data_IF_226299525964
#
_entry.id   IF_226299525964
#
_cell.length_a   1.000
_cell.length_b   1.000
_cell.length_c   1.000
_cell.angle_alpha   90.00
_cell.angle_beta   90.00
_cell.angle_gamma   90.00
#
_symmetry.space_group_name_H-M   'P 1'
#
loop_
_entity.id
_entity.type
_entity.pdbx_description
1 polymer ?
#
# COMPACT_ATOMS: atom_id res chain seq x y z
N UNK A 1 27.23 -6.73 -1.35
CA UNK A 1 25.96 -7.51 -1.38
C UNK A 1 25.75 -8.66 -2.50
N UNK A 2 25.78 -9.25 -1.99
CA UNK A 2 25.14 -10.69 -3.24
C UNK A 2 23.94 -10.68 -3.48
N UNK A 3 23.25 -11.01 -4.23
CA UNK A 3 22.06 -11.26 -4.71
C UNK A 3 21.54 -12.24 -3.23
N UNK A 4 22.46 -13.69 -3.36
CA UNK A 4 21.55 -14.56 -2.65
C UNK A 4 21.96 -14.16 -0.95
N UNK A 5 22.93 -12.84 -0.63
CA UNK A 5 23.09 -12.48 0.58
C UNK A 5 21.39 -11.18 0.57
N UNK A 6 21.60 -10.65 -0.43
CA UNK A 6 20.54 -9.32 -0.17
C UNK A 6 19.09 -10.70 -0.32
N UNK A 7 18.63 -11.94 -0.74
CA UNK A 7 17.60 -12.73 -0.84
C UNK A 7 17.36 -12.85 0.92
N UNK A 8 18.64 -13.71 1.06
CA UNK A 8 18.31 -14.14 2.68
C UNK A 8 17.73 -13.10 3.52
N UNK A 9 18.52 -11.68 3.68
CA UNK A 9 18.10 -10.72 4.39
C UNK A 9 16.55 -9.65 4.39
N UNK A 10 16.00 -10.04 2.85
CA UNK A 10 14.50 -9.69 2.70
C UNK A 10 13.63 -10.58 3.22
N UNK A 11 13.93 -12.16 3.33
CA UNK A 11 13.32 -13.31 3.91
C UNK A 11 13.39 -13.06 5.18
N UNK A 12 14.26 -12.98 6.04
CA UNK A 12 14.31 -12.75 7.03
C UNK A 12 13.67 -11.83 8.02
N UNK A 13 13.67 -10.62 6.86
CA UNK A 13 13.10 -8.90 7.54
C UNK A 13 11.42 -9.71 7.28
N UNK A 14 11.03 -10.22 6.39
CA UNK A 14 9.87 -10.57 5.97
C UNK A 14 9.04 -11.49 7.22
N UNK A 15 10.13 -12.13 7.93
CA UNK A 15 9.65 -13.11 8.92
C UNK A 15 9.49 -12.06 10.07
N UNK A 16 10.46 -11.54 10.36
CA UNK A 16 10.25 -10.16 11.13
C UNK A 16 8.99 -9.33 11.57
N UNK A 17 8.26 -9.03 10.39
CA UNK A 17 7.04 -8.60 10.29
C UNK A 17 6.58 -9.39 10.22
N UNK A 18 5.78 -10.15 9.99
CA UNK A 18 4.90 -11.40 11.09
C UNK A 18 4.89 -11.12 12.45
N UNK A 19 6.48 -11.03 12.95
CA UNK A 19 6.70 -11.70 14.64
C UNK A 19 6.23 -9.91 15.16
N UNK A 20 6.19 -9.03 13.97
CA UNK A 20 5.91 -7.41 15.06
C UNK A 20 4.80 -7.75 14.90
N UNK A 21 4.02 -7.68 13.53
CA UNK A 21 2.42 -7.78 13.60
C UNK A 21 1.50 -8.03 14.70
N UNK A 22 2.18 -9.78 15.35
CA UNK A 22 1.46 -10.52 15.85
C UNK A 22 1.58 -9.97 17.49
N UNK A 23 2.67 -9.16 17.54
CA UNK A 23 2.70 -8.55 19.04
C UNK A 23 2.06 -7.42 19.49
N UNK A 24 2.00 -6.70 18.23
CA UNK A 24 1.31 -5.53 17.98
C UNK A 24 -0.08 -5.51 18.06
N UNK A 25 -0.53 -6.44 17.82
CA UNK A 25 -1.99 -7.14 17.68
C UNK A 25 -2.13 -7.82 19.01
N UNK A 26 -1.58 -8.40 19.58
CA UNK A 26 -1.64 -8.48 21.19
C UNK A 26 -1.57 -7.59 21.89
N UNK A 27 -0.71 -6.51 21.48
CA UNK A 27 -0.66 -5.41 22.54
C UNK A 27 -2.64 -4.62 22.04
N UNK A 28 -2.85 -4.51 20.92
CA UNK A 28 -3.91 -4.14 20.53
C UNK A 28 -4.90 -4.27 21.71
N UNK A 29 -5.10 -5.88 22.07
CA UNK A 29 -6.45 -6.26 22.50
C UNK A 29 -6.37 -5.94 23.65
N UNK A 30 -5.33 -5.46 24.78
CA UNK A 30 -5.51 -4.86 25.57
C UNK A 30 -5.49 -3.79 25.79
N UNK A 31 -5.92 -3.03 25.37
CA UNK A 31 -5.83 -1.31 24.74
C UNK A 31 -7.68 -1.13 24.76
N UNK A 32 -7.77 -0.06 25.84
CA UNK A 32 -9.05 0.44 25.76
C UNK A 32 -9.11 1.74 25.22
N UNK A 33 -8.40 2.53 24.76
CA UNK A 33 -8.21 3.62 24.02
C UNK A 33 -8.92 3.47 22.68
N UNK A 34 -9.36 3.94 22.05
CA UNK A 34 -10.04 3.93 20.67
C UNK A 34 -8.80 4.24 19.58
N UNK A 35 -8.23 5.29 19.82
CA UNK A 35 -7.17 6.09 19.05
C UNK A 35 -5.81 5.09 19.25
N UNK A 36 -5.62 5.01 20.52
CA UNK A 36 -4.12 3.77 20.39
C UNK A 36 -4.22 2.88 19.69
N UNK A 37 -5.83 1.62 20.16
CA UNK A 37 -5.86 0.70 19.33
C UNK A 37 -5.73 1.26 17.73
N UNK A 38 -6.54 2.08 17.09
CA UNK A 38 -6.70 1.81 15.74
C UNK A 38 -5.23 2.25 14.84
N UNK A 39 -4.14 3.19 15.77
CA UNK A 39 -2.79 3.17 15.70
C UNK A 39 -2.06 1.75 15.25
N UNK A 40 -2.19 0.97 16.59
CA UNK A 40 -1.29 -0.13 16.75
C UNK A 40 -2.08 -1.31 15.70
N UNK A 41 -3.56 -1.30 15.17
CA UNK A 41 -4.15 -2.00 14.40
C UNK A 41 -3.63 -1.80 12.89
N UNK A 42 -3.41 -0.18 12.61
CA UNK A 42 -2.96 -0.04 11.32
C UNK A 42 -1.59 -0.38 11.29
N UNK A 43 -0.32 0.04 12.19
CA UNK A 43 1.01 -0.27 12.21
C UNK A 43 1.09 -1.89 12.12
N UNK A 44 0.26 -2.60 12.72
CA UNK A 44 0.28 -4.75 12.63
C UNK A 44 -0.26 -4.67 11.27
N UNK A 45 -1.15 -4.23 10.13
CA UNK A 45 -1.39 -3.82 9.20
C UNK A 45 -0.35 -3.83 8.13
N UNK A 46 0.30 -2.64 8.31
CA UNK A 46 1.46 -2.00 7.28
C UNK A 46 2.79 -3.36 7.80
N UNK A 47 2.60 -3.68 8.49
CA UNK A 47 4.14 -4.88 8.69
C UNK A 47 3.32 -6.14 7.95
N UNK A 48 2.05 -6.34 8.18
CA UNK A 48 1.42 -7.57 6.99
C UNK A 48 2.27 -6.77 5.61
N UNK A 49 1.49 -5.92 5.28
CA UNK A 49 1.75 -5.23 4.30
C UNK A 49 3.13 -5.72 3.56
N UNK A 50 4.55 -4.78 4.26
CA UNK A 50 5.80 -4.93 4.10
C UNK A 50 6.04 -6.03 4.07
N UNK A 51 5.70 -7.42 4.87
CA UNK A 51 6.08 -8.80 4.44
C UNK A 51 5.61 -9.29 2.83
N UNK A 52 4.57 -8.96 2.60
CA UNK A 52 3.53 -9.62 1.42
C UNK A 52 4.68 -8.29 0.21
N UNK A 53 5.09 -7.39 0.26
CA UNK A 53 6.04 -6.15 -1.02
C UNK A 53 7.30 -7.11 -0.38
N UNK A 54 7.75 -7.58 0.67
CA UNK A 54 9.35 -8.28 0.72
C UNK A 54 9.50 -9.49 0.43
N UNK A 55 8.34 -10.37 -0.03
CA UNK A 55 8.36 -11.42 -0.64
C UNK A 55 8.11 -11.34 -2.34
N UNK A 56 7.47 -10.49 -2.58
CA UNK A 56 7.23 -10.13 -3.87
C UNK A 56 8.72 -9.62 -4.16
N UNK A 57 9.50 -8.97 -3.70
CA UNK A 57 10.88 -8.29 -3.89
C UNK A 57 11.98 -9.69 -4.19
N UNK A 58 11.41 -10.31 -3.22
CA UNK A 58 12.05 -12.17 -3.32
C UNK A 58 12.72 -12.65 -4.48
N UNK A 59 10.98 -12.37 -4.87
CA UNK A 59 10.89 -13.09 -6.29
C UNK A 59 11.58 -12.52 -7.90
N UNK A 60 11.61 -11.35 -7.18
CA UNK A 60 12.40 -10.64 -8.30
C UNK A 60 14.01 -10.91 -8.28
N UNK A 61 14.55 -10.72 -7.23
CA UNK A 61 15.99 -11.40 -6.86
C UNK A 61 16.21 -12.53 -7.22
N UNK A 62 15.25 -13.39 -7.50
CA UNK A 62 15.48 -14.68 -8.02
C UNK A 62 15.28 -14.67 -9.76
N UNK A 63 15.03 -13.82 -10.06
CA UNK A 63 14.39 -13.26 -11.43
C UNK A 63 13.09 -14.34 -12.08
N UNK A 64 12.43 -14.10 -11.40
CA UNK A 64 10.95 -14.50 -11.23
C UNK A 64 10.00 -13.60 -12.01
N UNK A 65 10.29 -12.76 -12.07
CA UNK A 65 9.36 -11.86 -12.85
C UNK A 65 8.57 -12.20 -14.00
N UNK A 66 7.94 -12.57 -14.21
CA UNK A 66 6.69 -13.43 -15.34
C UNK A 66 6.12 -11.60 -15.16
N UNK A 67 6.14 -11.02 -16.69
CA UNK A 67 5.00 -9.96 -16.66
C UNK A 67 3.67 -10.51 -17.09
N UNK A 68 2.34 -9.49 -16.62
CA UNK A 68 1.29 -10.24 -16.60
C UNK A 68 0.62 -10.51 -18.13
N UNK A 69 0.23 -11.86 -18.00
CA UNK A 69 -0.23 -12.41 -18.97
C UNK A 69 -1.60 -11.89 -19.89
N UNK A 70 -1.26 -11.65 -20.61
CA UNK A 70 -2.55 -10.58 -21.87
C UNK A 70 -3.83 -10.72 -21.10
N UNK A 71 -3.97 -11.65 -21.38
CA UNK A 71 -5.80 -12.11 -20.46
C UNK A 71 -5.86 -11.80 -18.71
N UNK A 72 -4.76 -11.78 -18.09
CA UNK A 72 -4.22 -11.25 -16.67
C UNK A 72 -4.75 -9.64 -16.65
N UNK A 73 -3.60 -9.35 -17.94
CA UNK A 73 -3.73 -8.03 -17.64
C UNK A 73 -5.32 -7.54 -18.14
N UNK A 74 -5.70 -7.94 -18.89
CA UNK A 74 -7.08 -6.99 -18.83
C UNK A 74 -8.03 -7.20 -18.10
N UNK A 75 -8.71 -8.33 -17.22
CA UNK A 75 -8.93 -8.59 -16.21
C UNK A 75 -8.44 -7.40 -14.84
N UNK A 76 -7.04 -7.74 -14.67
CA UNK A 76 -6.38 -6.84 -13.72
C UNK A 76 -6.54 -5.47 -14.26
N UNK A 77 -6.77 -5.29 -15.22
CA UNK A 77 -6.45 -3.22 -15.68
C UNK A 77 -8.28 -2.85 -15.20
N UNK A 78 -8.87 -3.69 -15.45
CA UNK A 78 -10.42 -3.47 -15.19
C UNK A 78 -10.86 -3.12 -13.67
N UNK A 79 -10.07 -4.49 -12.89
CA UNK A 79 -10.34 -4.32 -11.40
C UNK A 79 -9.38 -3.19 -11.04
N UNK A 80 -8.14 -2.84 -11.47
CA UNK A 80 -7.25 -1.95 -10.95
C UNK A 80 -7.90 -0.53 -11.27
N UNK A 81 -8.79 -0.47 -12.33
CA UNK A 81 -9.29 0.88 -12.79
C UNK A 81 -10.58 0.99 -11.85
N UNK A 82 -11.36 -0.36 -11.41
CA UNK A 82 -12.44 0.39 -10.17
C UNK A 82 -12.10 0.36 -9.61
N UNK A 83 -11.19 -0.07 -9.00
CA UNK A 83 -10.69 0.49 -7.21
C UNK A 83 -9.84 1.75 -7.44
N UNK A 84 -9.24 2.40 -8.46
CA UNK A 84 -8.74 3.89 -8.90
C UNK A 84 -9.90 4.88 -8.60
N UNK A 85 -11.39 4.32 -8.95
CA UNK A 85 -12.55 4.93 -8.77
C UNK A 85 -13.48 5.14 -7.44
N UNK A 86 -12.94 3.85 -6.78
CA UNK A 86 -13.60 3.82 -5.35
C UNK A 86 -12.82 4.59 -4.44
N UNK A 87 -11.20 4.46 -4.50
CA UNK A 87 -10.34 5.88 -3.68
C UNK A 87 -10.75 6.80 -4.45
N UNK A 88 -11.07 7.06 -5.27
CA UNK A 88 -11.53 8.76 -5.86
C UNK A 88 -12.93 9.05 -5.05
N UNK A 89 -13.75 7.80 -4.58
CA UNK A 89 -15.16 8.16 -3.99
C UNK A 89 -14.88 8.58 -2.45
N UNK A 90 -13.58 7.57 -1.88
CA UNK A 90 -13.63 7.47 -0.57
C UNK A 90 -12.76 8.65 -0.10
N UNK A 91 -11.73 9.15 -1.29
CA UNK A 91 -10.95 10.13 -0.92
C UNK A 91 -12.00 11.32 -0.81
N UNK A 92 -13.47 12.30 -1.63
CA UNK A 92 -14.08 12.56 -1.75
C UNK A 92 -14.64 12.74 0.12
N UNK A 93 -15.16 11.33 0.30
CA UNK A 93 -15.75 11.06 1.24
C UNK A 93 -15.08 11.93 2.77
N UNK A 94 -13.70 11.13 2.90
CA UNK A 94 -12.85 11.26 3.78
C UNK A 94 -12.48 13.13 4.06
N UNK A 95 -11.98 13.65 2.98
CA UNK A 95 -11.61 15.10 2.76
C UNK A 95 -13.06 15.71 3.14
N UNK A 96 -14.56 15.40 3.00
CA UNK A 96 -15.37 15.87 3.64
C UNK A 96 -15.70 15.44 5.49
N UNK A 97 -15.25 14.58 5.52
CA UNK A 97 -15.72 14.04 6.81
C UNK A 97 -14.61 14.49 8.10
N UNK A 98 -13.50 14.93 7.32
CA UNK A 98 -12.49 15.80 8.05
C UNK A 98 -12.61 17.23 8.51
N UNK A 99 -13.05 18.01 7.45
CA UNK A 99 -14.04 19.29 7.82
C UNK A 99 -15.26 19.43 8.24
N UNK A 100 -16.04 17.67 8.80
CA UNK A 100 -17.00 18.23 9.39
C UNK A 100 -17.30 19.00 10.70
N UNK A 101 -17.17 19.83 11.66
CA UNK A 101 -17.43 20.25 12.45
C UNK A 101 -17.43 19.34 13.83
N UNK A 102 -18.21 17.98 13.51
CA UNK A 102 -18.47 17.52 14.76
C UNK A 102 -17.17 16.58 14.78
N UNK A 103 -16.47 15.96 13.76
CA UNK A 103 -15.25 15.67 13.44
C UNK A 103 -13.76 16.47 14.02
N UNK A 104 -13.74 17.99 13.73
CA UNK A 104 -13.15 18.52 13.76
C UNK A 104 -12.82 19.16 15.36
N UNK A 105 -14.00 19.06 16.16
CA UNK A 105 -14.27 18.87 18.05
C UNK A 105 -13.63 18.13 18.49
N UNK A 106 -13.81 16.76 17.86
CA UNK A 106 -13.07 15.08 18.44
C UNK A 106 -11.74 15.20 17.59
N UNK A 107 -10.40 15.23 18.81
CA UNK A 107 -8.76 15.31 18.29
C UNK A 107 -8.81 13.78 17.89
N UNK A 108 -9.41 12.94 18.64
CA UNK A 108 -8.61 11.55 18.33
C UNK A 108 -9.65 10.49 17.00
N UNK A 109 -10.50 11.41 17.08
CA UNK A 109 -11.94 10.98 15.80
C UNK A 109 -10.93 11.61 14.10
N UNK A 110 -10.90 12.93 14.43
CA UNK A 110 -10.01 13.90 13.81
C UNK A 110 -8.59 13.19 13.15
N UNK A 111 -7.69 12.56 14.03
CA UNK A 111 -6.56 11.78 13.66
C UNK A 111 -6.79 10.60 13.12
N UNK A 112 -7.90 10.16 13.49
CA UNK A 112 -8.29 8.31 12.51
C UNK A 112 -8.62 8.82 11.63
N UNK A 113 -9.19 9.32 11.47
CA UNK A 113 -10.29 10.08 9.81
C UNK A 113 -8.99 10.62 8.79
N UNK A 114 -8.16 11.11 9.34
CA UNK A 114 -6.87 12.26 8.95
C UNK A 114 -5.93 10.55 8.34
N UNK A 115 -5.48 9.93 9.32
CA UNK A 115 -4.72 8.83 9.01
C UNK A 115 -5.00 7.90 7.91
N UNK A 116 -6.35 7.63 7.69
CA UNK A 116 -7.05 7.02 6.50
C UNK A 116 -7.07 7.67 5.59
N UNK A 117 -7.40 9.22 5.39
CA UNK A 117 -7.54 10.49 3.98
C UNK A 117 -6.13 10.07 4.05
N UNK A 118 -4.98 9.83 4.23
CA UNK A 118 -3.49 9.63 4.15
C UNK A 118 -3.34 8.40 3.25
N UNK A 119 -3.83 7.41 3.71
CA UNK A 119 -3.44 6.45 3.29
C UNK A 119 -4.02 6.11 1.68
N UNK A 120 -5.27 5.98 1.82
CA UNK A 120 -6.57 6.53 0.61
C UNK A 120 -5.31 7.36 -0.67
N UNK A 121 -4.80 8.33 -0.15
CA UNK A 121 -4.17 9.75 -0.73
C UNK A 121 -3.13 8.70 -1.99
N UNK A 122 -2.62 8.41 -0.64
CA UNK A 122 -1.20 7.53 -1.84
C UNK A 122 -2.20 6.58 -2.28
N UNK A 123 -2.85 5.30 -2.13
CA UNK A 123 -3.28 4.20 -2.77
C UNK A 123 -3.62 4.94 -3.53
N UNK A 124 -4.56 5.94 -3.97
CA UNK A 124 -5.43 6.63 -5.12
C UNK A 124 -3.89 7.00 -6.54
N UNK A 125 -2.77 7.57 -6.03
CA UNK A 125 -2.09 8.11 -6.62
C UNK A 125 -1.28 6.93 -7.48
N UNK A 126 -1.00 5.64 -6.43
CA UNK A 126 0.00 4.31 -6.57
C UNK A 126 -0.61 3.47 -7.67
N UNK A 127 -2.50 3.16 -7.85
CA UNK A 127 -2.87 2.57 -8.13
C UNK A 127 -3.34 3.19 -9.72
N UNK A 128 -3.45 4.64 -9.70
CA UNK A 128 -3.36 5.61 -11.02
C UNK A 128 -2.31 5.06 -11.81
N UNK A 129 -1.11 5.63 -11.22
CA UNK A 129 0.33 5.23 -11.93
C UNK A 129 0.54 3.59 -12.41
N UNK A 130 0.18 3.22 -11.20
CA UNK A 130 0.33 1.32 -11.75
C UNK A 130 -0.31 1.27 -13.40
N UNK A 131 -1.79 1.74 -13.16
CA UNK A 131 -2.65 1.35 -14.62
C UNK A 131 -2.03 2.43 -15.59
N UNK A 132 -1.38 3.53 -15.31
CA UNK A 132 -1.24 3.90 -16.69
C UNK A 132 0.09 3.29 -16.88
N UNK A 133 0.82 2.94 -15.94
CA UNK A 133 2.34 1.98 -16.72
C UNK A 133 1.97 0.83 -17.62
N UNK A 134 0.64 0.10 -16.54
CA UNK A 134 0.21 -1.42 -17.67
C UNK A 134 -0.64 -0.91 -18.48
N UNK A 135 -1.10 -0.18 -19.21
CA UNK A 135 -1.86 0.76 -20.04
C UNK A 135 -0.41 0.73 -21.08
N UNK A 136 0.59 1.71 -20.28
CA UNK A 136 1.70 1.58 -21.60
C UNK A 136 2.48 0.49 -21.87
N UNK A 137 2.57 -0.20 -21.13
CA UNK A 137 3.64 -1.51 -21.22
C UNK A 137 2.74 -2.27 -21.94
N UNK A 138 1.59 -2.25 -22.58
CA UNK A 138 1.11 -2.80 -23.38
C UNK A 138 1.15 -2.09 -24.90
N UNK A 139 1.71 -0.78 -24.88
CA UNK A 139 2.17 0.11 -26.35
C UNK A 139 3.49 0.16 -26.66
N UNK A 140 4.14 -0.16 -25.68
CA UNK A 140 5.64 0.31 -26.13
C UNK A 140 6.90 -0.39 -25.62
N UNK A 141 6.26 -1.72 -25.00
CA UNK A 141 7.39 -2.71 -24.59
C UNK A 141 8.27 -2.09 -23.04
N UNK A 142 9.07 -3.21 -22.62
CA UNK A 142 9.83 -2.78 -21.50
C UNK A 142 10.76 -1.27 -21.19
N UNK A 143 10.50 -0.94 -19.68
CA UNK A 143 11.46 0.19 -19.27
C UNK A 143 10.99 1.45 -18.91
N UNK A 144 10.87 2.37 -20.13
CA UNK A 144 9.85 3.75 -19.90
C UNK A 144 8.25 3.86 -18.77
N UNK A 145 8.19 2.55 -19.13
CA UNK A 145 6.16 2.67 -19.04
C UNK A 145 6.41 2.92 -17.52
N UNK A 146 7.01 2.60 -16.68
CA UNK A 146 7.26 2.44 -14.99
C UNK A 146 7.89 3.78 -14.40
N UNK A 147 8.29 4.92 -15.26
CA UNK A 147 9.05 6.15 -14.77
C UNK A 147 7.96 7.06 -14.04
N UNK A 148 6.80 7.22 -14.28
CA UNK A 148 5.69 8.41 -13.22
C UNK A 148 5.78 7.37 -12.46
N UNK A 149 5.29 5.93 -12.09
CA UNK A 149 4.90 5.18 -10.96
C UNK A 149 6.25 5.46 -9.79
N UNK A 150 7.42 5.27 -10.58
CA UNK A 150 8.87 5.50 -9.13
C UNK A 150 8.76 6.89 -9.14
N UNK A 151 8.51 7.82 -9.67
CA UNK A 151 8.56 8.98 -9.37
C UNK A 151 7.74 9.43 -8.47
N UNK A 152 6.61 9.18 -8.45
CA UNK A 152 5.73 9.41 -7.49
C UNK A 152 6.05 8.95 -6.27
N UNK A 153 5.99 7.64 -6.13
CA UNK A 153 6.92 6.68 -5.10
C UNK A 153 7.96 7.92 -4.16
N UNK A 154 8.84 8.25 -5.12
CA UNK A 154 10.09 9.18 -4.73
C UNK A 154 9.34 10.34 -3.88
N UNK A 155 8.51 11.08 -4.07
CA UNK A 155 7.76 11.83 -3.53
C UNK A 155 7.29 11.53 -1.99
N UNK A 156 6.79 10.54 -1.91
CA UNK A 156 6.75 10.32 -0.36
C UNK A 156 7.79 9.28 0.30
N UNK A 157 9.13 9.62 0.19
CA UNK A 157 10.00 9.32 0.46
C UNK A 157 10.88 10.51 1.39
#
# INVERSE_FOLDING_TARGET
MSAGELKSRLEAWADEEVRHAEKILETAKNVKSPLVRAVLTAVAMDSQKHRALLLEAVRLVEGKGEGPAIAEAEESLARIREHVEVEEEALRFFEAAVRDPAVAQDPQLSFILRLILRDEAFHHVILHDLYQALVRGRLLGQGEEWEELYRELDRYL
#
